data_IF_339294506042
#
_entry.id   IF_339294506042
#
_cell.length_a   1.000
_cell.length_b   1.000
_cell.length_c   1.000
_cell.angle_alpha   90.00
_cell.angle_beta   90.00
_cell.angle_gamma   90.00
#
_symmetry.space_group_name_H-M   'P 1'
#
loop_
_entity.id
_entity.type
_entity.pdbx_description
1 polymer ?
#
# COMPACT_ATOMS: atom_id res chain seq x y z
N UNK A 1 9.62 -1.17 26.90
CA UNK A 1 10.12 0.38 26.98
C UNK A 1 8.56 0.94 26.30
N UNK A 2 7.84 2.01 27.50
CA UNK A 2 6.78 2.74 26.22
C UNK A 2 7.27 3.65 25.93
N UNK A 3 7.18 3.78 24.58
CA UNK A 3 6.91 5.21 23.73
C UNK A 3 6.48 6.39 24.33
N UNK A 4 7.54 7.55 24.34
CA UNK A 4 7.22 8.45 25.03
C UNK A 4 6.52 9.53 23.96
N UNK A 5 5.37 9.82 23.49
CA UNK A 5 4.86 10.92 22.69
C UNK A 5 5.07 12.07 22.55
N UNK A 6 6.05 12.35 21.59
CA UNK A 6 6.99 14.04 21.27
C UNK A 6 5.41 14.72 20.77
N UNK A 7 4.45 15.67 21.12
CA UNK A 7 4.10 16.93 21.23
C UNK A 7 4.80 17.35 20.17
N UNK A 8 4.51 17.54 18.90
CA UNK A 8 4.75 18.79 18.00
C UNK A 8 3.61 19.50 18.12
N UNK A 9 4.02 20.99 18.08
CA UNK A 9 2.63 22.25 18.18
C UNK A 9 3.31 22.67 16.20
N UNK A 10 1.91 22.30 15.52
CA UNK A 10 1.49 22.37 14.33
C UNK A 10 1.43 24.36 14.00
N UNK A 11 2.01 24.90 13.69
CA UNK A 11 2.26 25.90 13.05
C UNK A 11 1.24 26.13 11.44
N UNK A 12 0.41 26.84 11.54
CA UNK A 12 -0.73 26.78 10.46
C UNK A 12 -1.91 26.10 10.51
N UNK A 13 -2.81 26.95 11.40
CA UNK A 13 -4.53 26.25 11.43
C UNK A 13 -5.35 26.48 10.21
N UNK A 14 -5.31 25.29 9.49
CA UNK A 14 -6.40 24.95 8.12
C UNK A 14 -7.87 24.16 9.04
N UNK A 15 -8.51 24.32 9.82
CA UNK A 15 -9.68 23.87 10.19
C UNK A 15 -10.02 23.01 9.06
N UNK A 16 -10.16 21.16 9.60
CA UNK A 16 -10.87 20.67 8.38
C UNK A 16 -12.71 20.53 8.78
N UNK A 17 -13.61 20.72 8.18
CA UNK A 17 -14.68 20.94 8.48
C UNK A 17 -15.25 19.42 8.35
N UNK A 18 -15.92 19.09 9.68
CA UNK A 18 -16.55 17.41 9.73
C UNK A 18 -16.11 16.52 9.89
N UNK A 19 -14.59 16.28 10.63
CA UNK A 19 -13.83 15.45 11.24
C UNK A 19 -14.15 15.83 12.97
N UNK A 20 -15.19 14.76 13.50
CA UNK A 20 -14.98 14.43 15.11
C UNK A 20 -14.00 13.39 14.86
N UNK A 21 -12.47 14.09 15.71
CA UNK A 21 -11.17 13.76 16.25
C UNK A 21 -11.87 12.55 17.37
N UNK A 22 -11.51 11.93 17.14
CA UNK A 22 -12.34 10.31 18.41
C UNK A 22 -10.66 10.02 19.25
N UNK A 23 -10.11 10.60 20.37
CA UNK A 23 -9.43 10.20 21.20
C UNK A 23 -10.28 9.72 21.97
N UNK A 24 -9.24 8.99 22.55
CA UNK A 24 -10.42 7.93 24.02
C UNK A 24 -10.60 8.95 25.22
N UNK A 25 -9.89 9.98 24.68
CA UNK A 25 -10.20 10.78 26.47
C UNK A 25 -10.48 12.28 25.51
N UNK A 26 -11.95 12.96 26.12
CA UNK A 26 -12.09 14.47 25.92
C UNK A 26 -11.66 15.29 25.33
N UNK A 27 -12.70 16.22 24.95
CA UNK A 27 -12.50 17.29 23.59
C UNK A 27 -11.19 17.80 23.72
N UNK A 28 -10.34 17.92 22.91
CA UNK A 28 -9.03 18.71 22.87
C UNK A 28 -8.48 18.70 21.30
N UNK A 29 -8.56 19.52 20.66
CA UNK A 29 -7.96 19.38 19.49
C UNK A 29 -6.32 19.23 19.15
N UNK A 30 -5.60 17.98 19.32
CA UNK A 30 -4.72 17.82 19.03
C UNK A 30 -4.71 16.32 17.66
N UNK A 31 -4.76 16.66 16.31
CA UNK A 31 -4.64 15.62 15.21
C UNK A 31 -3.72 14.89 15.78
N UNK A 32 -3.76 13.45 16.33
CA UNK A 32 -2.96 12.45 16.21
C UNK A 32 -2.01 12.53 14.78
N UNK A 33 -1.10 11.96 14.75
CA UNK A 33 0.01 12.26 13.77
C UNK A 33 0.93 11.20 13.69
N UNK A 34 1.15 10.26 12.63
CA UNK A 34 2.15 8.90 12.71
C UNK A 34 2.88 9.36 11.63
N UNK A 35 4.00 9.66 11.58
CA UNK A 35 5.12 9.90 10.37
C UNK A 35 4.84 10.81 9.88
N UNK A 36 3.90 12.06 10.35
CA UNK A 36 4.24 13.33 9.74
C UNK A 36 2.47 13.08 9.21
N UNK A 37 1.79 12.08 9.40
CA UNK A 37 0.64 11.90 8.40
C UNK A 37 -0.05 11.64 9.44
N UNK A 38 -1.85 12.54 9.53
CA UNK A 38 -2.97 12.31 10.20
C UNK A 38 -3.61 11.04 10.52
N UNK A 39 -3.64 10.89 11.65
CA UNK A 39 -4.62 9.73 11.87
C UNK A 39 -6.02 9.69 11.80
N UNK A 40 -6.97 9.39 11.22
CA UNK A 40 -8.16 9.24 10.71
C UNK A 40 -8.79 8.15 11.06
N UNK A 41 -10.07 8.35 11.35
CA UNK A 41 -11.00 6.69 11.83
C UNK A 41 -12.11 7.59 10.55
N UNK A 42 -13.30 6.60 10.16
CA UNK A 42 -14.41 6.68 9.08
C UNK A 42 -14.60 5.44 9.90
N UNK A 43 -16.21 5.68 9.76
CA UNK A 43 -17.38 4.51 10.33
C UNK A 43 -17.22 3.63 9.07
N UNK A 44 -17.71 3.81 7.61
CA UNK A 44 -17.36 3.30 6.55
C UNK A 44 -16.94 3.74 4.99
N UNK A 45 -17.28 3.50 4.22
CA UNK A 45 -16.56 3.14 3.17
C UNK A 45 -16.89 5.03 2.89
N UNK A 46 -18.70 4.63 2.87
CA UNK A 46 -18.78 6.31 2.14
C UNK A 46 -18.56 7.26 3.04
N UNK A 47 -18.29 7.41 3.84
CA UNK A 47 -17.75 8.49 4.74
C UNK A 47 -16.13 8.96 4.54
N UNK A 48 -15.12 7.88 4.10
CA UNK A 48 -14.24 7.73 3.30
C UNK A 48 -14.09 8.40 1.91
N UNK A 49 -15.28 7.47 1.25
CA UNK A 49 -15.36 7.77 0.14
C UNK A 49 -15.60 9.87 0.04
N UNK A 50 -16.35 10.30 0.68
CA UNK A 50 -17.13 11.61 0.85
C UNK A 50 -15.58 12.06 1.26
N UNK A 51 -14.68 11.61 2.11
CA UNK A 51 -13.32 12.91 2.43
C UNK A 51 -12.65 12.64 1.48
N UNK A 52 -12.28 11.93 0.63
CA UNK A 52 -11.16 11.44 -0.44
C UNK A 52 -11.56 12.58 -1.73
N UNK A 53 -13.17 12.69 -1.90
CA UNK A 53 -13.95 13.64 -2.62
C UNK A 53 -13.37 15.26 -2.44
N UNK A 54 -13.19 15.44 -1.31
CA UNK A 54 -13.32 16.66 -0.98
C UNK A 54 -11.15 17.09 -0.74
N UNK A 55 -10.64 15.96 -0.12
CA UNK A 55 -8.90 15.56 0.00
C UNK A 55 -8.41 15.10 -0.69
N UNK A 56 -8.27 14.31 -1.87
CA UNK A 56 -7.93 13.79 -2.69
C UNK A 56 -6.54 14.63 -3.57
N UNK A 57 -6.72 16.05 -3.21
CA UNK A 57 -5.85 16.33 -4.09
C UNK A 57 -4.87 17.49 -3.10
N UNK A 58 -5.07 17.79 -1.75
CA UNK A 58 -4.46 18.49 -1.00
C UNK A 58 -4.03 17.91 0.12
N UNK A 59 -3.62 16.55 0.50
CA UNK A 59 -3.00 15.92 1.28
C UNK A 59 -1.91 14.87 0.54
N UNK A 60 -0.75 14.85 1.64
CA UNK A 60 0.16 13.79 0.92
C UNK A 60 -0.25 12.89 1.38
N UNK A 61 -1.53 12.28 2.12
CA UNK A 61 -1.77 10.98 2.46
C UNK A 61 -2.07 10.91 4.16
N UNK A 62 -2.72 9.96 4.46
CA UNK A 62 -3.15 9.37 5.96
C UNK A 62 -3.22 8.25 6.64
N UNK A 63 -3.18 7.94 8.03
CA UNK A 63 -3.14 6.80 8.52
C UNK A 63 -4.82 6.45 8.71
N UNK A 64 -5.33 5.61 8.22
CA UNK A 64 -6.72 5.08 8.70
C UNK A 64 -6.76 4.03 10.08
N UNK A 65 -7.41 4.38 10.84
CA UNK A 65 -7.51 3.49 11.98
C UNK A 65 -8.59 3.05 11.50
N UNK A 66 -8.21 1.19 11.94
CA UNK A 66 -8.86 0.07 11.08
C UNK A 66 -9.55 -0.70 12.28
N UNK A 67 -10.23 -1.34 12.11
CA UNK A 67 -11.19 -2.33 13.30
C UNK A 67 -10.57 -3.47 12.64
N UNK A 68 -9.45 -4.43 14.29
CA UNK A 68 -9.39 -5.49 14.34
C UNK A 68 -10.68 -6.40 13.96
N UNK A 69 -10.47 -7.30 13.58
CA UNK A 69 -11.75 -8.79 13.27
C UNK A 69 -12.21 -9.07 15.04
N UNK A 70 -13.70 -9.18 15.61
CA UNK A 70 -14.38 -9.27 16.63
C UNK A 70 -14.31 -7.83 17.34
N UNK A 71 -13.70 -6.65 16.64
CA UNK A 71 -13.77 -5.27 17.66
C UNK A 71 -14.86 -4.74 17.83
N UNK A 72 -15.57 -3.99 18.27
CA UNK A 72 -16.71 -3.59 17.85
C UNK A 72 -16.35 -1.57 17.46
N UNK A 73 -14.89 -1.63 17.43
CA UNK A 73 -14.84 -0.19 16.17
C UNK A 73 -15.67 -0.44 14.97
N UNK A 74 -16.66 0.54 14.33
CA UNK A 74 -16.62 1.22 13.30
C UNK A 74 -15.56 1.37 12.27
N UNK A 75 -15.50 0.80 10.90
CA UNK A 75 -14.47 1.32 10.06
C UNK A 75 -14.79 0.66 8.55
N UNK A 76 -14.34 1.46 7.53
CA UNK A 76 -14.56 0.91 5.91
C UNK A 76 -13.74 -0.24 6.17
N UNK A 77 -13.92 -1.85 5.42
CA UNK A 77 -13.57 -2.97 5.50
C UNK A 77 -12.31 -2.71 4.22
N UNK A 78 -11.96 -3.57 4.11
CA UNK A 78 -10.76 -3.67 3.01
C UNK A 78 -11.00 -3.27 1.87
N UNK A 79 -12.12 -4.41 1.49
CA UNK A 79 -12.53 -3.57 -0.08
C UNK A 79 -13.49 -1.88 -0.57
N UNK A 80 -13.89 -1.66 0.46
CA UNK A 80 -14.23 -0.46 0.64
C UNK A 80 -13.00 0.41 0.58
N UNK A 81 -12.15 0.24 1.41
CA UNK A 81 -10.82 1.13 1.39
C UNK A 81 -10.07 0.88 -0.20
N UNK A 82 -9.89 0.00 -0.90
CA UNK A 82 -9.28 -0.31 -2.04
C UNK A 82 -10.48 0.71 -2.74
N UNK A 83 -11.31 0.23 -3.07
CA UNK A 83 -12.70 0.84 -4.04
C UNK A 83 -12.09 2.76 -3.80
N UNK A 84 -12.71 3.10 -2.73
CA UNK A 84 -12.44 4.73 -2.38
C UNK A 84 -11.21 5.00 -2.99
N UNK A 85 -9.98 4.30 -2.49
CA UNK A 85 -8.63 4.61 -3.25
C UNK A 85 -8.34 4.75 -4.74
N UNK A 86 -8.72 3.54 -5.34
CA UNK A 86 -8.22 3.57 -6.30
C UNK A 86 -9.14 4.63 -7.60
N UNK A 87 -11.07 4.80 -6.88
CA UNK A 87 -11.30 5.94 -7.54
C UNK A 87 -10.98 6.83 -7.64
N UNK A 88 -10.39 7.47 -6.60
CA UNK A 88 -9.55 9.09 -6.63
C UNK A 88 -8.25 8.85 -6.97
N UNK A 89 -7.29 7.90 -7.42
CA UNK A 89 -6.34 8.19 -7.59
C UNK A 89 -4.89 7.53 -6.82
N UNK A 90 -5.52 6.78 -5.54
CA UNK A 90 -4.80 6.95 -4.18
C UNK A 90 -4.12 4.85 -4.30
N UNK A 91 -3.34 5.34 -3.05
CA UNK A 91 -3.27 3.64 -2.61
C UNK A 91 -2.84 3.16 -1.73
N UNK A 92 -3.40 2.37 -1.18
CA UNK A 92 -3.17 1.11 -0.09
C UNK A 92 -1.17 1.19 0.05
N UNK A 93 -0.71 1.74 1.73
CA UNK A 93 0.50 1.31 1.45
C UNK A 93 0.64 0.23 3.00
N UNK A 94 1.87 0.68 3.61
CA UNK A 94 1.91 -0.21 4.60
C UNK A 94 0.71 -0.18 6.39
N UNK A 95 0.84 -1.54 6.52
CA UNK A 95 0.23 -1.56 8.00
C UNK A 95 1.08 -1.70 8.60
N UNK A 96 0.30 -0.75 9.93
CA UNK A 96 1.07 -1.00 11.63
C UNK A 96 0.17 -1.37 12.13
N UNK A 97 0.43 -2.12 13.67
CA UNK A 97 0.20 -2.52 14.85
C UNK A 97 -0.70 -1.45 15.45
N UNK A 98 -1.68 -1.16 16.08
CA UNK A 98 -1.80 -0.32 17.11
C UNK A 98 -1.95 -0.72 18.44
N UNK A 99 -3.47 -1.51 18.10
CA UNK A 99 -3.57 -1.88 20.10
C UNK A 99 -3.93 -3.06 19.25
N UNK A 100 -4.92 -3.98 20.84
CA UNK A 100 -5.97 -5.01 20.55
C UNK A 100 -6.72 -5.18 19.93
N UNK A 101 -7.61 -3.78 19.68
CA UNK A 101 -8.84 -3.58 18.89
C UNK A 101 -8.52 -2.89 17.68
N UNK A 102 -7.35 -2.14 17.61
CA UNK A 102 -6.78 -1.64 15.67
C UNK A 102 -5.98 -1.45 15.38
N UNK A 103 -5.95 -1.17 14.28
CA UNK A 103 -4.28 -1.27 13.14
C UNK A 103 -4.92 -0.27 12.59
N UNK A 104 -3.43 0.48 11.82
CA UNK A 104 -3.44 1.40 11.01
C UNK A 104 -3.15 1.28 9.73
N UNK A 105 -3.76 1.46 8.56
CA UNK A 105 -3.48 1.42 7.46
C UNK A 105 -2.99 2.99 6.75
N UNK A 106 -1.70 2.89 5.92
CA UNK A 106 -1.38 3.66 5.38
C UNK A 106 -2.43 4.15 3.66
N UNK A 107 -3.12 5.68 3.76
CA UNK A 107 -3.06 5.41 2.12
C UNK A 107 -2.68 6.86 1.75
N UNK A 108 -2.12 6.71 0.59
CA UNK A 108 -1.68 8.09 -0.37
C UNK A 108 -2.02 8.20 -1.66
N UNK A 109 -2.01 9.38 -2.27
CA UNK A 109 -2.25 9.49 -3.73
C UNK A 109 -0.82 8.66 -4.37
N UNK A 110 -1.38 8.35 -5.38
CA UNK A 110 -0.49 7.91 -6.39
C UNK A 110 1.03 8.09 -6.57
N UNK A 111 2.40 7.88 -6.36
CA UNK A 111 3.46 8.77 -6.69
C UNK A 111 3.95 8.87 -8.64
N UNK A 112 3.90 9.80 -9.20
CA UNK A 112 4.17 9.26 -10.66
C UNK A 112 4.90 8.04 -10.84
N UNK A 113 4.37 7.49 -11.78
CA UNK A 113 5.46 5.80 -12.35
C UNK A 113 4.93 4.85 -11.18
N UNK A 114 4.06 5.05 -10.14
CA UNK A 114 4.05 3.92 -9.49
C UNK A 114 3.08 2.52 -9.95
N UNK A 115 3.90 0.86 -9.82
CA UNK A 115 3.33 0.34 -10.19
C UNK A 115 1.73 -0.20 -10.34
N UNK A 116 1.56 -1.37 -10.85
CA UNK A 116 -0.17 -1.73 -10.61
C UNK A 116 0.46 -2.96 -10.09
N UNK A 117 -0.71 -3.57 -9.34
CA UNK A 117 -0.96 -4.53 -9.18
C UNK A 117 -2.04 -5.28 -10.61
N UNK A 118 -2.05 -6.41 -10.80
CA UNK A 118 -3.04 -6.86 -11.28
C UNK A 118 -4.38 -7.37 -10.69
N UNK A 119 -4.46 -7.06 -8.95
CA UNK A 119 -5.78 -7.01 -8.20
C UNK A 119 -6.08 -5.59 -8.76
N UNK A 120 -5.76 -4.36 -8.43
CA UNK A 120 -6.03 -3.38 -8.78
C UNK A 120 -5.88 -2.87 -10.11
N UNK A 121 -6.06 -3.50 -11.11
CA UNK A 121 -6.47 -3.57 -12.64
C UNK A 121 -7.58 -4.09 -12.56
N UNK A 122 -8.04 -5.28 -12.31
CA UNK A 122 -8.99 -5.97 -11.84
C UNK A 122 -10.39 -5.17 -11.37
N UNK A 123 -10.12 -4.56 -10.19
CA UNK A 123 -10.85 -3.46 -9.40
C UNK A 123 -11.63 -2.09 -10.04
N UNK A 124 -10.48 -1.62 -10.92
CA UNK A 124 -10.47 -0.31 -11.56
C UNK A 124 -11.46 -0.67 -12.49
N UNK A 125 -11.47 -1.84 -13.48
CA UNK A 125 -11.91 -2.40 -14.32
C UNK A 125 -13.85 -2.44 -13.73
N UNK A 126 -14.00 -3.04 -12.79
CA UNK A 126 -15.24 -3.48 -11.95
C UNK A 126 -15.79 -2.31 -11.95
N UNK A 127 -14.61 -1.12 -11.02
CA UNK A 127 -15.45 -0.13 -10.92
C UNK A 127 -15.73 0.92 -11.41
N UNK A 128 -14.87 0.81 -13.19
CA UNK A 128 -15.28 1.51 -14.24
C UNK A 128 -16.54 0.96 -15.01
N UNK A 129 -16.59 -0.41 -14.85
CA UNK A 129 -18.09 -0.84 -15.38
C UNK A 129 -19.03 -0.20 -14.54
N UNK A 130 -19.08 -0.25 -13.10
CA UNK A 130 -19.92 0.02 -11.72
C UNK A 130 -20.60 1.64 -12.09
N UNK A 131 -19.43 2.74 -12.89
CA UNK A 131 -19.38 4.03 -12.95
C UNK A 131 -18.92 4.80 -11.85
N UNK A 132 -18.44 3.99 -10.65
CA UNK A 132 -17.94 4.68 -9.62
C UNK A 132 -16.53 5.07 -9.70
N UNK A 133 -15.71 5.15 -10.97
CA UNK A 133 -14.31 5.50 -11.00
C UNK A 133 -14.94 7.24 -11.13
N UNK A 134 -13.24 8.25 -10.25
CA UNK A 134 -13.66 9.60 -10.17
C UNK A 134 -12.59 10.12 -11.48
N UNK A 135 -12.88 11.37 -11.90
CA UNK A 135 -11.84 11.72 -12.89
C UNK A 135 -10.21 11.49 -12.38
N UNK A 136 -9.56 11.62 -11.05
CA UNK A 136 -8.47 11.65 -10.45
C UNK A 136 -8.35 10.13 -10.88
N UNK A 137 -8.78 9.25 -10.28
CA UNK A 137 -8.48 7.80 -10.44
C UNK A 137 -8.15 7.76 -11.95
N UNK A 138 -9.21 8.14 -12.86
CA UNK A 138 -9.30 7.73 -14.06
C UNK A 138 -7.74 8.30 -14.66
N UNK A 139 -7.46 9.36 -14.39
CA UNK A 139 -6.44 9.99 -14.73
C UNK A 139 -5.00 9.19 -14.62
N UNK A 140 -4.82 8.85 -13.75
CA UNK A 140 -3.66 7.70 -13.05
C UNK A 140 -3.68 6.43 -14.00
N UNK A 141 -5.01 6.22 -14.36
CA UNK A 141 -5.05 4.99 -15.16
C UNK A 141 -4.80 5.34 -16.79
N UNK A 142 -5.37 6.54 -16.99
CA UNK A 142 -4.81 6.69 -18.87
C UNK A 142 -3.15 7.00 -18.62
N UNK A 143 -2.43 8.00 -17.69
CA UNK A 143 -0.75 7.54 -17.38
C UNK A 143 -0.26 6.60 -17.04
N UNK A 144 -1.11 5.63 -16.90
CA UNK A 144 -0.47 4.15 -16.72
C UNK A 144 -0.39 3.27 -18.35
N UNK A 145 -1.72 3.54 -19.03
CA UNK A 145 -1.68 2.78 -20.31
C UNK A 145 -0.64 3.98 -21.38
N UNK A 146 -0.99 5.05 -21.17
CA UNK A 146 -0.22 5.64 -21.63
C UNK A 146 1.65 5.72 -22.20
N UNK A 147 1.99 4.86 -20.69
CA UNK A 147 3.68 4.48 -20.63
C UNK A 147 3.54 2.79 -20.00
N UNK A 148 2.76 1.93 -20.49
CA UNK A 148 2.72 0.53 -20.63
C UNK A 148 2.50 -0.08 -19.14
N UNK A 149 2.78 0.72 -18.04
CA UNK A 149 2.67 0.12 -16.90
C UNK A 149 0.81 -0.62 -16.44
N UNK A 150 0.38 -0.41 -17.26
CA UNK A 150 -0.97 -1.08 -16.63
C UNK A 150 -1.04 -2.64 -17.52
N UNK A 151 -0.66 -2.36 -18.75
CA UNK A 151 -0.22 -3.54 -19.09
C UNK A 151 1.40 -4.70 -18.70
N UNK A 152 1.74 -4.05 -17.62
CA UNK A 152 2.77 -4.08 -16.95
C UNK A 152 2.67 -4.71 -15.77
N UNK A 153 1.01 -4.89 -14.93
CA UNK A 153 0.54 -4.92 -13.80
C UNK A 153 1.05 -6.70 -12.93
N UNK A 154 1.90 -6.64 -11.90
CA UNK A 154 2.25 -7.61 -11.61
C UNK A 154 1.26 -8.27 -10.89
N UNK A 155 1.52 -9.99 -10.92
CA UNK A 155 0.59 -10.87 -10.42
C UNK A 155 0.12 -10.49 -8.55
N UNK A 156 -0.63 -11.20 -8.30
CA UNK A 156 -0.64 -11.26 -6.82
C UNK A 156 0.26 -12.09 -6.18
N UNK A 157 0.40 -12.55 -4.84
CA UNK A 157 1.14 -13.49 -4.30
C UNK A 157 0.59 -14.79 -4.41
N UNK A 158 -0.60 -14.62 -4.97
CA UNK A 158 -1.41 -16.00 -4.99
C UNK A 158 -0.94 -16.64 -6.03
N UNK A 159 -0.82 -15.54 -7.01
CA UNK A 159 -1.36 -15.90 -9.06
C UNK A 159 0.79 -15.94 -9.60
N UNK A 160 1.61 -15.14 -8.14
CA UNK A 160 2.94 -15.07 -8.51
C UNK A 160 3.60 -16.61 -9.10
N UNK A 161 4.47 -16.76 -9.84
CA UNK A 161 5.35 -17.35 -11.01
C UNK A 161 6.40 -16.97 -10.36
N UNK A 162 7.62 -17.92 -10.22
CA UNK A 162 9.00 -17.53 -10.55
C UNK A 162 9.21 -17.22 -11.82
N UNK A 163 10.01 -16.21 -11.89
CA UNK A 163 10.45 -16.08 -13.52
C UNK A 163 11.65 -16.55 -13.71
N UNK A 164 11.90 -16.80 -15.19
CA UNK A 164 12.64 -17.70 -15.76
C UNK A 164 14.11 -17.47 -15.88
N UNK A 165 14.47 -16.17 -15.50
CA UNK A 165 15.53 -15.68 -15.53
C UNK A 165 15.95 -15.61 -13.95
N UNK A 166 14.92 -15.68 -12.85
CA UNK A 166 15.66 -16.56 -11.55
C UNK A 166 15.80 -18.27 -11.45
N UNK A 167 14.92 -18.47 -12.19
CA UNK A 167 14.59 -19.69 -12.15
C UNK A 167 16.01 -20.35 -12.58
N UNK A 168 16.49 -19.99 -13.68
CA UNK A 168 17.86 -20.15 -14.40
C UNK A 168 19.43 -20.12 -13.09
N UNK A 169 19.02 -18.34 -12.90
CA UNK A 169 19.78 -17.91 -11.79
C UNK A 169 20.22 -19.54 -10.57
N UNK A 170 19.23 -19.29 -9.74
CA UNK A 170 18.91 -21.01 -8.88
C UNK A 170 19.22 -21.90 -9.06
N UNK A 171 19.01 -22.58 -10.79
CA UNK A 171 19.15 -23.45 -11.33
C UNK A 171 20.85 -23.50 -11.17
N UNK A 172 21.42 -22.40 -11.30
CA UNK A 172 23.30 -22.47 -11.65
C UNK A 172 23.72 -22.02 -10.35
N UNK A 173 23.13 -21.97 -8.83
CA UNK A 173 23.83 -22.10 -7.45
C UNK A 173 22.66 -22.75 -6.81
N UNK A 174 23.61 -23.59 -6.13
CA UNK A 174 22.56 -24.74 -5.65
C UNK A 174 22.48 -24.20 -4.02
N UNK A 175 23.00 -23.65 -3.24
CA UNK A 175 23.04 -22.92 -2.15
C UNK A 175 22.00 -21.90 -2.15
N UNK A 176 21.64 -20.80 -2.93
CA UNK A 176 20.95 -20.04 -3.42
C UNK A 176 19.03 -20.79 -3.64
N UNK A 177 19.43 -21.95 -4.38
CA UNK A 177 17.89 -22.93 -4.57
C UNK A 177 17.71 -23.16 -3.35
N UNK A 178 18.45 -23.80 -2.37
CA UNK A 178 17.63 -24.50 -1.37
C UNK A 178 17.21 -23.11 -0.16
N UNK A 179 18.03 -21.80 -0.63
CA UNK A 179 17.73 -20.95 0.63
C UNK A 179 16.11 -20.12 -0.06
N UNK A 180 16.20 -20.45 -1.16
CA UNK A 180 14.65 -19.73 -1.70
C UNK A 180 13.69 -21.20 -1.80
N UNK A 181 14.24 -22.32 -1.85
CA UNK A 181 12.63 -23.17 -1.31
C UNK A 181 12.94 -23.04 -0.02
N UNK A 182 13.75 -23.01 0.81
CA UNK A 182 13.61 -22.75 2.71
C UNK A 182 12.64 -21.66 2.76
N UNK A 183 12.53 -20.27 2.03
CA UNK A 183 11.91 -18.92 2.25
C UNK A 183 10.01 -19.32 2.38
N UNK A 184 9.58 -19.06 3.54
CA UNK A 184 8.46 -18.73 3.99
C UNK A 184 7.74 -18.31 2.54
N UNK A 185 6.06 -18.16 1.70
CA UNK A 185 5.45 -17.72 0.75
C UNK A 185 5.87 -16.33 0.66
N UNK A 186 5.48 -15.46 1.97
CA UNK A 186 5.93 -13.65 1.74
C UNK A 186 7.29 -13.81 0.92
N UNK A 187 8.09 -14.07 1.67
CA UNK A 187 9.56 -13.85 1.17
C UNK A 187 9.93 -13.82 -0.03
N UNK A 188 9.66 -15.25 -0.26
CA UNK A 188 9.69 -15.61 -1.82
C UNK A 188 8.99 -14.65 -3.14
N UNK A 189 7.63 -14.09 -2.21
CA UNK A 189 6.98 -13.31 -3.12
C UNK A 189 7.25 -12.06 -3.15
N UNK A 190 8.25 -11.41 -2.32
CA UNK A 190 8.87 -10.20 -2.28
C UNK A 190 10.75 -10.84 -2.93
N UNK A 191 10.87 -11.58 -3.23
CA UNK A 191 12.05 -11.69 -3.90
C UNK A 191 11.51 -11.70 -5.84
N UNK A 192 10.47 -12.37 -5.95
CA UNK A 192 10.13 -12.33 -7.13
C UNK A 192 9.70 -10.76 -7.68
N UNK A 193 8.74 -9.93 -6.49
CA UNK A 193 8.44 -8.93 -6.94
C UNK A 193 9.23 -7.85 -6.78
N UNK A 194 10.42 -7.74 -6.29
CA UNK A 194 11.23 -7.20 -6.82
C UNK A 194 12.03 -6.56 -8.22
N UNK A 195 11.90 -8.19 -8.83
CA UNK A 195 12.27 -8.36 -9.92
C UNK A 195 11.40 -7.79 -10.93
N UNK A 196 10.05 -7.75 -10.81
CA UNK A 196 9.13 -7.59 -11.63
C UNK A 196 9.40 -5.96 -11.15
N UNK A 197 9.61 -5.20 -10.40
CA UNK A 197 9.94 -3.26 -10.13
C UNK A 197 10.81 -3.32 -10.86
N UNK A 198 11.82 -3.91 -11.44
CA UNK A 198 12.82 -3.89 -12.44
C UNK A 198 12.71 -2.83 -13.66
N UNK A 199 12.32 -1.18 -13.35
CA UNK A 199 12.22 -0.92 -14.72
C UNK A 199 12.97 -1.38 -16.03
N UNK A 200 14.21 -1.48 -15.77
CA UNK A 200 15.87 -1.72 -16.88
C UNK A 200 16.20 -3.21 -16.80
N UNK A 201 16.49 -3.99 -18.05
CA UNK A 201 16.97 -4.77 -18.27
C UNK A 201 18.68 -4.58 -17.05
N UNK A 202 18.68 -3.50 -16.66
CA UNK A 202 20.27 -3.39 -15.94
C UNK A 202 19.72 -3.46 -14.39
N UNK A 203 18.97 -2.62 -14.25
CA UNK A 203 18.65 -3.17 -13.17
C UNK A 203 17.63 -4.36 -12.51
N UNK A 204 17.03 -5.03 -13.27
CA UNK A 204 16.68 -6.49 -13.13
C UNK A 204 17.97 -7.76 -12.58
N UNK A 205 18.60 -7.13 -13.58
CA UNK A 205 20.02 -8.10 -14.12
C UNK A 205 20.68 -8.18 -12.12
N UNK A 206 21.16 -6.75 -12.22
CA UNK A 206 21.89 -6.17 -10.62
C UNK A 206 21.06 -6.37 -9.67
N UNK A 207 19.50 -6.87 -10.07
CA UNK A 207 18.55 -7.37 -8.12
C UNK A 207 18.25 -8.68 -8.64
N UNK A 208 18.62 -9.38 -9.36
CA UNK A 208 18.92 -10.68 -9.72
C UNK A 208 19.84 -11.64 -9.07
N UNK A 209 21.55 -10.39 -9.40
CA UNK A 209 22.43 -11.26 -9.17
C UNK A 209 22.09 -11.09 -7.64
N UNK A 210 21.74 -9.95 -7.14
CA UNK A 210 22.13 -9.04 -5.57
C UNK A 210 21.10 -10.47 -4.80
N UNK A 211 19.88 -11.21 -5.15
CA UNK A 211 19.01 -11.83 -4.33
C UNK A 211 19.41 -13.39 -4.63
N UNK A 212 20.11 -13.86 -5.88
CA UNK A 212 20.81 -15.24 -5.70
C UNK A 212 22.33 -14.82 -4.34
N UNK A 213 23.28 -13.60 -4.83
CA UNK A 213 24.11 -13.41 -3.33
C UNK A 213 23.86 -13.85 -2.44
N UNK A 214 22.39 -12.90 -1.63
CA UNK A 214 22.02 -13.11 -0.35
C UNK A 214 21.47 -14.59 -0.07
N UNK A 215 20.40 -15.04 -1.25
CA UNK A 215 20.21 -16.60 -0.79
C UNK A 215 21.11 -17.18 -0.37
N UNK A 216 22.51 -16.89 -1.67
CA UNK A 216 23.53 -18.25 -0.87
C UNK A 216 24.35 -17.64 0.11
N UNK A 217 24.61 -16.75 0.41
CA UNK A 217 25.05 -16.24 1.77
C UNK A 217 24.29 -16.83 3.29
N UNK A 218 22.81 -17.53 2.89
CA UNK A 218 22.03 -17.50 4.03
C UNK A 218 21.33 -16.80 4.28
N UNK A 219 21.48 -15.37 4.13
CA UNK A 219 20.72 -14.18 4.50
C UNK A 219 19.33 -14.40 3.71
N UNK A 220 18.20 -13.57 4.97
CA UNK A 220 17.27 -13.04 4.51
C UNK A 220 16.74 -11.64 3.46
N UNK A 221 16.42 -12.27 2.25
CA UNK A 221 16.45 -11.22 1.27
C UNK A 221 15.30 -10.06 1.85
N UNK A 222 15.92 -9.06 1.63
CA UNK A 222 15.13 -7.47 1.98
C UNK A 222 14.25 -7.02 1.54
#
# INVERSE_FOLDING_TARGET
>A
MPYEGGTVRAAGGGRFPGTECYTAAGKGCAVETVEGLAVMAFSGGEELEAWLAQHHGDTPGIWLLLARKGSDLASPSAEEILDGTLAYGWITGKRMARDERSYLQKITPRRPRSLWSQVNVRQVEALTAAGRMREPGLAEVRAARADGRWEAAYPSQKDATVPDDLAAALAAEPAAARAFEALGRTDRYLVILSLWQARTAKTRAARLERAVATLAAGDRPA
#
